data_IF_878252750258
#
_entry.id   IF_878252750258
#
_cell.length_a   1.000
_cell.length_b   1.000
_cell.length_c   1.000
_cell.angle_alpha   90.00
_cell.angle_beta   90.00
_cell.angle_gamma   90.00
#
_symmetry.space_group_name_H-M   'P 1'
#
loop_
_entity.id
_entity.type
_entity.pdbx_description
1 polymer ?
#
# COMPACT_ATOMS: atom_id res chain seq x y z
N UNK A 1 21.11 15.96 -6.69
CA UNK A 1 20.14 16.55 -6.86
C UNK A 1 19.07 15.16 -6.46
N UNK A 2 18.94 13.98 -7.19
CA UNK A 2 17.95 13.02 -7.31
C UNK A 2 18.12 12.50 -5.98
N UNK A 3 19.36 12.34 -4.93
CA UNK A 3 19.56 11.95 -3.91
C UNK A 3 18.59 12.60 -2.86
N UNK A 4 18.16 13.94 -3.00
CA UNK A 4 17.09 14.84 -2.21
C UNK A 4 15.53 14.10 -2.23
N UNK A 5 15.61 13.98 -3.45
CA UNK A 5 13.74 13.64 -4.06
C UNK A 5 13.91 12.31 -3.52
N UNK A 6 14.89 11.21 -3.40
CA UNK A 6 14.36 10.04 -2.47
C UNK A 6 14.61 9.89 -1.58
N UNK A 7 15.20 10.90 -0.52
CA UNK A 7 15.22 11.17 0.67
C UNK A 7 14.10 11.70 1.39
N UNK A 8 13.65 12.84 0.27
CA UNK A 8 12.28 13.75 0.88
C UNK A 8 10.82 12.46 0.95
N UNK A 9 11.18 11.82 -0.29
CA UNK A 9 9.86 10.51 -0.47
C UNK A 9 10.14 9.76 1.12
N UNK A 10 11.18 9.37 1.60
CA UNK A 10 11.12 8.66 2.57
C UNK A 10 11.31 9.61 3.87
N UNK A 11 11.85 10.61 4.02
CA UNK A 11 11.62 11.60 5.01
C UNK A 11 10.45 12.44 5.31
N UNK A 12 9.29 12.19 4.34
CA UNK A 12 8.02 12.50 4.57
C UNK A 12 7.14 11.36 5.12
N UNK A 13 7.50 11.34 6.96
CA UNK A 13 7.00 10.00 7.37
C UNK A 13 5.63 9.60 7.20
N UNK A 14 5.51 8.63 6.84
CA UNK A 14 4.34 7.59 5.82
C UNK A 14 3.10 8.31 6.47
N UNK A 15 2.53 9.20 5.84
CA UNK A 15 1.56 9.88 6.41
C UNK A 15 0.27 9.08 6.14
N UNK A 16 -0.75 8.83 6.57
CA UNK A 16 -1.66 7.68 6.29
C UNK A 16 -2.77 7.81 5.00
N UNK A 17 -2.36 9.01 4.60
CA UNK A 17 -2.97 9.59 3.17
C UNK A 17 -2.46 8.68 2.06
N UNK A 18 -1.09 8.56 1.88
CA UNK A 18 -0.17 7.61 0.98
C UNK A 18 -0.69 6.13 0.77
N UNK A 19 -0.90 5.42 2.40
CA UNK A 19 -1.69 4.16 2.00
C UNK A 19 -2.57 3.88 1.86
N UNK A 20 -3.60 5.18 2.18
CA UNK A 20 -4.99 5.14 2.07
C UNK A 20 -5.09 5.21 0.02
N UNK A 21 -3.96 6.53 -0.37
CA UNK A 21 -3.97 6.39 -1.87
C UNK A 21 -3.99 5.19 -2.64
N UNK A 22 -2.77 4.19 -2.44
CA UNK A 22 -2.53 3.22 -3.00
C UNK A 22 -3.06 1.83 -2.73
N UNK A 23 -3.95 1.86 -1.51
CA UNK A 23 -5.36 1.01 -1.23
C UNK A 23 -6.21 1.10 -2.09
N UNK A 24 -6.84 2.29 -2.21
CA UNK A 24 -7.50 2.88 -3.34
C UNK A 24 -6.94 2.59 -5.11
N UNK A 25 -6.17 3.16 -5.17
CA UNK A 25 -5.82 2.43 -6.24
C UNK A 25 -5.87 1.00 -6.50
N UNK A 26 -5.04 0.07 -5.99
CA UNK A 26 -4.97 -1.19 -5.72
C UNK A 26 -6.41 -1.83 -5.91
N UNK A 27 -7.37 -1.74 -5.35
CA UNK A 27 -8.67 -1.99 -5.08
C UNK A 27 -9.41 -0.98 -6.65
N UNK A 28 -9.26 -0.23 -6.74
CA UNK A 28 -9.62 0.49 -8.44
C UNK A 28 -9.52 -1.21 -9.36
N UNK A 29 -7.83 -1.14 -9.25
CA UNK A 29 -7.69 -1.65 -9.94
C UNK A 29 -8.37 -3.22 -9.79
N UNK A 30 -8.25 -3.70 -8.68
CA UNK A 30 -8.89 -5.40 -8.42
C UNK A 30 -10.19 -5.45 -9.06
N UNK A 31 -10.55 -4.13 -9.06
CA UNK A 31 -12.66 -4.24 -9.63
C UNK A 31 -12.32 -4.23 -10.80
N UNK A 32 -11.60 -3.25 -11.24
CA UNK A 32 -11.45 -3.17 -12.92
C UNK A 32 -11.20 -5.11 -13.25
N UNK A 33 -9.77 -5.31 -13.16
CA UNK A 33 -9.56 -6.54 -13.28
C UNK A 33 -10.99 -7.59 -12.74
N UNK A 34 -11.88 -7.72 -11.64
CA UNK A 34 -12.60 -8.27 -11.65
C UNK A 34 -14.19 -8.29 -13.05
N UNK A 35 -14.02 -6.99 -12.68
CA UNK A 35 -15.11 -7.15 -14.12
C UNK A 35 -14.71 -7.35 -15.32
N UNK A 36 -13.75 -7.37 -16.05
CA UNK A 36 -13.27 -7.97 -17.05
C UNK A 36 -13.20 -8.94 -17.21
N UNK A 37 -12.98 -9.85 -15.87
CA UNK A 37 -13.11 -11.10 -15.84
C UNK A 37 -14.37 -12.37 -15.77
N UNK A 38 -15.33 -11.31 -15.76
CA UNK A 38 -17.08 -11.70 -15.34
C UNK A 38 -17.65 -10.80 -17.06
N UNK A 39 -16.87 -9.82 -17.88
CA UNK A 39 -17.86 -9.77 -19.36
C UNK A 39 -16.83 -10.65 -20.30
N UNK A 40 -15.60 -10.94 -19.93
CA UNK A 40 -14.60 -11.81 -21.18
C UNK A 40 -14.23 -13.08 -21.16
N UNK A 41 -15.09 -13.71 -20.22
CA UNK A 41 -14.62 -15.35 -20.05
C UNK A 41 -13.52 -15.54 -19.44
N UNK A 42 -13.77 -16.56 -18.25
CA UNK A 42 -12.49 -16.91 -17.50
C UNK A 42 -11.23 -17.28 -18.11
N UNK A 43 -10.37 -16.30 -18.47
CA UNK A 43 -9.26 -16.51 -19.00
C UNK A 43 -7.69 -16.65 -17.69
N UNK A 44 -7.11 -17.55 -18.00
CA UNK A 44 -6.00 -17.63 -17.29
C UNK A 44 -5.15 -16.45 -16.69
N UNK A 45 -4.93 -15.94 -17.60
CA UNK A 45 -4.10 -14.44 -17.92
C UNK A 45 -4.45 -13.43 -17.09
N UNK A 46 -5.85 -13.44 -16.26
CA UNK A 46 -6.44 -12.49 -16.06
C UNK A 46 -6.62 -12.74 -14.43
N UNK A 47 -6.37 -14.35 -13.94
CA UNK A 47 -6.56 -14.87 -12.66
C UNK A 47 -5.01 -14.63 -12.32
N UNK A 48 -4.00 -14.31 -12.90
CA UNK A 48 -2.66 -14.56 -12.60
C UNK A 48 -2.56 -12.61 -12.06
N UNK A 49 -2.99 -11.48 -13.04
CA UNK A 49 -2.88 -10.70 -12.76
C UNK A 49 -4.50 -9.85 -11.34
N UNK A 50 -4.75 -10.75 -11.40
CA UNK A 50 -5.68 -10.77 -10.17
C UNK A 50 -4.89 -10.70 -8.88
N UNK A 51 -4.15 -12.10 -9.30
CA UNK A 51 -3.70 -12.82 -8.18
C UNK A 51 -2.70 -11.87 -7.25
N UNK A 52 -1.61 -11.33 -8.63
CA UNK A 52 -0.58 -10.70 -8.35
C UNK A 52 -0.70 -9.29 -7.69
N UNK A 53 -2.11 -8.44 -8.38
CA UNK A 53 -2.71 -7.79 -7.77
C UNK A 53 -3.08 -7.68 -6.08
N UNK A 54 -3.96 -8.56 -6.16
CA UNK A 54 -4.09 -8.76 -4.46
C UNK A 54 -2.72 -9.05 -3.25
N UNK A 55 -2.06 -9.77 -4.04
CA UNK A 55 -0.63 -10.47 -3.34
C UNK A 55 0.16 -8.62 -3.22
N UNK A 56 0.32 -7.72 -3.89
CA UNK A 56 0.87 -6.69 -3.61
C UNK A 56 0.22 -6.04 -2.65
N UNK A 57 -0.77 -5.42 -2.48
CA UNK A 57 -1.99 -4.99 -1.97
C UNK A 57 -1.64 -5.94 -0.03
N UNK A 58 -1.99 -6.78 -0.26
CA UNK A 58 -1.88 -7.65 1.05
C UNK A 58 0.08 -7.24 1.49
N UNK A 59 1.07 -7.34 0.72
CA UNK A 59 2.61 -6.97 0.79
C UNK A 59 2.62 -5.61 1.50
N UNK A 60 2.15 -4.35 0.96
CA UNK A 60 2.09 -3.15 1.40
C UNK A 60 1.55 -2.93 2.78
N UNK A 61 -0.06 -3.69 3.17
CA UNK A 61 -0.40 -3.21 4.39
C UNK A 61 0.28 -4.36 5.03
N UNK A 62 1.15 -4.90 4.76
CA UNK A 62 1.84 -5.72 5.84
C UNK A 62 3.08 -4.94 6.22
N UNK A 63 4.09 -4.55 5.26
CA UNK A 63 4.95 -3.82 5.34
C UNK A 63 4.47 -2.51 5.84
N UNK A 64 3.27 -1.74 6.22
CA UNK A 64 3.11 -0.69 6.89
C UNK A 64 3.08 -1.08 8.53
N UNK A 65 2.15 -2.18 8.14
CA UNK A 65 1.85 -2.64 9.88
C UNK A 65 3.59 -3.30 10.43
N UNK A 66 4.61 -3.31 10.11
CA UNK A 66 5.70 -3.35 10.25
C UNK A 66 6.33 -1.83 10.80
N UNK A 67 6.40 -1.23 9.62
CA UNK A 67 6.85 0.19 9.86
C UNK A 67 6.30 0.67 10.81
N UNK A 68 4.98 0.64 11.26
CA UNK A 68 3.93 1.21 12.59
C UNK A 68 4.80 0.67 14.00
N UNK A 69 5.01 -0.41 13.85
CA UNK A 69 5.87 -1.60 14.77
C UNK A 69 7.24 -0.94 15.36
N UNK A 70 7.86 -0.97 13.92
CA UNK A 70 9.26 -0.20 13.75
C UNK A 70 9.81 0.99 14.18
N UNK A 71 8.25 1.88 14.03
CA UNK A 71 8.66 3.34 14.56
C UNK A 71 8.10 3.39 15.41
N UNK A 72 9.28 3.63 16.71
CA UNK A 72 9.58 3.85 18.22
C UNK A 72 8.10 4.79 18.50
N UNK A 73 7.19 4.51 18.99
CA UNK A 73 6.58 5.55 19.72
C UNK A 73 7.29 6.85 20.50
N UNK A 74 7.00 7.70 19.68
CA UNK A 74 7.67 9.32 20.57
C UNK A 74 6.40 9.61 21.51
N UNK A 75 5.21 8.90 21.71
CA UNK A 75 4.39 9.04 22.38
C UNK A 75 4.26 8.44 23.72
N UNK A 76 5.40 8.25 24.34
CA UNK A 76 4.99 7.88 25.94
C UNK A 76 5.72 9.37 27.00
N UNK A 77 4.57 9.93 26.76
CA UNK A 77 4.37 10.97 28.36
C UNK A 77 5.80 11.77 28.17
N UNK A 78 5.71 12.84 27.47
CA UNK A 78 5.87 14.22 28.22
C UNK A 78 4.37 14.50 29.22
N UNK A 79 4.25 13.71 30.17
CA UNK A 79 3.34 13.95 30.75
C UNK A 79 3.68 13.14 32.12
N UNK A 80 4.62 13.47 32.86
CA UNK A 80 5.27 14.15 34.43
C UNK A 80 6.10 15.18 34.63
N UNK A 81 5.73 16.25 34.54
CA UNK A 81 5.97 17.49 35.03
C UNK A 81 4.88 18.27 35.44
#
# INVERSE_FOLDING_TARGET
MLQAIVDSIFVSGVTGQVLLAVNLIFLSLLVVLLCLLLIFGFNIHLLFLLLLCGGLLASINWFVLELWNAKPTKENESKND
#
